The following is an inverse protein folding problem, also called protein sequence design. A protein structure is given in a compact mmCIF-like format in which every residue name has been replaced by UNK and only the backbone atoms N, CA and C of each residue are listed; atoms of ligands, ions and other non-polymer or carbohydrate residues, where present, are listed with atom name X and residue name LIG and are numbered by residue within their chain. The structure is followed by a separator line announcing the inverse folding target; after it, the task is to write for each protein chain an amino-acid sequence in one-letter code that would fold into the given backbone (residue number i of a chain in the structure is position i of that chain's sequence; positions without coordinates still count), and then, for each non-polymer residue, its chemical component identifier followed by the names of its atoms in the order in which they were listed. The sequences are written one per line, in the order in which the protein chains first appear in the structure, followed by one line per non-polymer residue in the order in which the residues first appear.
data_IF_177356498095
#
_entry.id   IF_177356498095
#
_cell.length_a   1.000
_cell.length_b   1.000
_cell.length_c   1.000
_cell.angle_alpha   90.00
_cell.angle_beta   90.00
_cell.angle_gamma   90.00
#
_symmetry.space_group_name_H-M   'P 1'
#
loop_
_entity.id
_entity.type
_entity.pdbx_description
1 polymer ?
#
# COMPACT_ATOMS: atom_id res chain seq x y z
N UNK A 1 2.82 -1.26 26.26
CA UNK A 1 3.66 -0.74 25.09
C UNK A 1 3.27 -0.24 24.29
N UNK A 2 3.57 0.34 23.25
CA UNK A 2 2.34 0.87 21.86
C UNK A 2 3.49 -0.67 20.86
N UNK A 3 2.04 -0.45 20.18
CA UNK A 3 2.42 -1.58 18.86
C UNK A 3 3.86 -0.73 18.16
N UNK A 4 4.78 -1.84 17.68
CA UNK A 4 6.00 -1.28 16.84
C UNK A 4 5.65 -1.55 14.89
N UNK A 5 5.85 -0.58 14.33
CA UNK A 5 5.81 -0.24 13.11
C UNK A 5 6.55 -0.11 12.11
N UNK A 6 6.99 -0.58 11.29
CA UNK A 6 8.21 -0.37 10.41
C UNK A 6 7.01 0.17 9.17
N UNK A 7 8.05 1.60 8.48
CA UNK A 7 7.25 1.58 7.13
C UNK A 7 8.37 2.07 6.45
N UNK A 8 8.25 1.13 5.27
CA UNK A 8 9.36 0.88 3.99
C UNK A 8 8.89 1.83 2.53
N UNK A 9 9.45 3.04 2.44
CA UNK A 9 8.85 3.68 1.16
C UNK A 9 9.72 4.07 0.17
N UNK A 10 9.86 3.40 -1.21
CA UNK A 10 10.17 3.08 -2.20
C UNK A 10 9.77 4.88 -2.75
N UNK A 11 10.96 5.46 -2.88
CA UNK A 11 11.08 6.82 -3.70
C UNK A 11 12.21 7.23 -4.41
N UNK A 12 11.37 6.81 -6.14
CA UNK A 12 12.35 7.51 -6.74
C UNK A 12 12.73 9.19 -7.07
N UNK A 13 13.44 9.19 -6.78
CA UNK A 13 14.01 11.32 -6.70
C UNK A 13 13.44 12.27 -7.92
N UNK A 14 12.42 12.64 -7.20
CA UNK A 14 11.46 14.08 -8.05
C UNK A 14 11.54 14.96 -7.10
N UNK A 15 12.15 16.36 -7.30
CA UNK A 15 12.00 17.15 -6.28
C UNK A 15 10.65 17.75 -6.48
N UNK A 16 9.64 17.85 -7.58
CA UNK A 16 8.25 17.78 -7.40
C UNK A 16 7.91 17.09 -6.74
N UNK A 17 8.16 15.74 -6.38
CA UNK A 17 7.27 14.66 -5.60
C UNK A 17 8.16 15.17 -3.99
N UNK A 18 8.58 16.19 -3.81
CA UNK A 18 9.14 15.68 -2.44
C UNK A 18 7.66 16.28 -1.28
N UNK A 19 6.83 16.95 -1.45
CA UNK A 19 5.52 17.28 -1.01
C UNK A 19 5.28 16.27 -0.81
N UNK A 20 4.61 15.12 -1.91
CA UNK A 20 3.96 14.32 -1.47
C UNK A 20 5.08 13.09 -0.15
N UNK A 21 5.77 12.99 -1.00
CA UNK A 21 6.92 12.22 0.39
C UNK A 21 6.72 12.42 1.85
N UNK A 22 7.05 13.74 2.10
CA UNK A 22 6.75 14.92 3.69
C UNK A 22 5.51 14.71 4.02
N UNK A 23 4.11 14.53 3.17
CA UNK A 23 2.91 14.35 3.59
C UNK A 23 2.70 12.73 4.34
N UNK A 24 3.40 12.07 3.14
CA UNK A 24 3.49 10.34 3.63
C UNK A 24 4.76 10.13 4.78
N UNK A 25 5.05 10.98 5.37
CA UNK A 25 6.13 10.65 5.97
C UNK A 25 5.92 11.15 7.57
N UNK A 26 4.74 12.23 7.42
CA UNK A 26 4.18 13.15 8.31
C UNK A 26 2.48 12.19 8.92
N UNK A 27 2.28 11.85 7.84
CA UNK A 27 0.84 11.06 8.24
C UNK A 27 1.36 9.46 8.79
N UNK A 28 2.12 8.94 8.56
CA UNK A 28 2.44 7.81 9.23
C UNK A 28 3.64 7.93 10.56
N UNK A 29 4.09 9.35 10.39
CA UNK A 29 4.89 9.32 12.28
C UNK A 29 3.63 9.93 13.06
N UNK A 30 2.74 10.40 12.44
CA UNK A 30 1.30 10.80 13.26
C UNK A 30 0.46 9.37 13.91
N UNK A 31 0.87 8.22 13.81
CA UNK A 31 0.05 7.14 13.89
C UNK A 31 0.51 7.21 15.36
N UNK A 32 -0.81 6.55 15.96
CA UNK A 32 -0.67 5.86 17.51
C UNK A 32 -0.04 4.43 17.68
N UNK A 33 1.25 4.38 17.26
CA UNK A 33 2.48 3.11 16.95
C UNK A 33 3.80 3.65 17.16
N UNK A 34 4.82 3.04 17.38
CA UNK A 34 6.08 3.48 17.62
C UNK A 34 6.82 2.77 16.69
N UNK A 35 6.59 4.04 15.58
CA UNK A 35 6.60 4.16 14.23
C UNK A 35 8.19 4.78 13.92
N UNK A 36 8.51 3.38 12.93
CA UNK A 36 10.03 3.86 12.36
C UNK A 36 10.26 4.18 10.55
N UNK A 37 10.35 4.80 10.33
CA UNK A 37 10.20 4.73 8.66
C UNK A 37 11.82 4.69 7.75
N UNK A 38 11.82 3.52 6.90
CA UNK A 38 12.74 3.79 6.37
C UNK A 38 12.61 4.05 4.38
N UNK A 39 13.51 5.23 4.10
CA UNK A 39 12.84 5.46 2.46
C UNK A 39 14.32 4.91 1.85
N UNK A 40 13.79 4.02 0.79
CA UNK A 40 14.84 3.33 0.09
C UNK A 40 15.08 4.83 -1.19
N UNK A 41 15.93 5.39 -1.48
CA UNK A 41 16.12 6.14 -2.99
C UNK A 41 17.17 5.98 -3.41
N UNK A 42 17.32 6.37 -4.69
CA UNK A 42 18.13 6.65 -5.76
C UNK A 42 19.32 7.63 -5.95
N UNK A 43 18.92 8.85 -4.95
CA UNK A 43 19.10 10.49 -5.07
C UNK A 43 19.79 10.91 -4.32
N UNK A 44 21.25 10.64 -3.63
CA UNK A 44 21.29 11.82 -2.07
C UNK A 44 20.86 13.08 -1.99
N UNK A 45 20.52 13.57 -3.27
CA UNK A 45 19.91 15.07 -3.04
C UNK A 45 18.54 14.91 -2.32
N UNK A 46 17.89 13.76 -1.70
CA UNK A 46 16.91 13.72 -0.62
C UNK A 46 17.55 14.61 0.62
N UNK A 47 18.55 14.04 0.89
CA UNK A 47 19.31 14.85 2.53
C UNK A 47 18.89 16.89 2.13
N UNK A 48 19.16 17.51 1.04
CA UNK A 48 18.73 18.60 0.79
C UNK A 48 17.24 19.10 1.44
N UNK A 49 16.25 18.11 1.08
CA UNK A 49 14.62 17.96 1.55
C UNK A 49 14.20 17.57 2.89
N UNK A 50 15.31 16.36 3.20
CA UNK A 50 15.13 15.99 4.79
C UNK A 50 15.86 15.86 5.30
N UNK A 51 16.21 16.83 6.86
CA UNK A 51 16.88 16.63 7.43
C UNK A 51 16.56 16.89 9.04
N UNK A 52 16.93 15.62 9.50
CA UNK A 52 17.31 15.47 10.61
C UNK A 52 15.49 15.47 12.07
N UNK A 53 15.18 14.35 10.65
CA UNK A 53 13.89 13.69 11.42
C UNK A 53 13.81 12.61 11.91
N UNK A 54 13.49 12.53 13.64
CA UNK A 54 13.89 11.24 14.65
C UNK A 54 12.84 10.17 13.61
N UNK A 55 13.75 8.80 14.11
CA UNK A 55 13.16 7.58 13.65
C UNK A 55 12.93 7.43 11.98
N UNK A 56 13.23 8.24 11.22
CA UNK A 56 13.74 8.27 9.77
C UNK A 56 15.14 7.94 9.40
N UNK A 57 15.09 6.95 8.27
CA UNK A 57 16.53 6.13 7.81
C UNK A 57 16.26 5.98 6.52
N UNK A 58 17.42 6.87 5.99
CA UNK A 58 17.14 6.67 4.35
C UNK A 58 18.41 6.22 3.90
N UNK A 59 18.34 5.20 2.81
CA UNK A 59 19.12 4.35 2.03
C UNK A 59 19.21 4.78 0.41
N UNK A 60 20.53 5.14 0.37
CA UNK A 60 20.75 5.54 -0.87
C UNK A 60 21.24 4.49 -2.19
N UNK A 61 20.81 4.49 -3.24
CA UNK A 61 20.80 3.05 -3.94
C UNK A 61 21.74 4.37 -5.70
N UNK A 62 22.41 4.46 -5.79
CA UNK A 62 22.84 5.52 -6.36
C UNK A 62 22.68 4.25 -8.05
N UNK A 63 23.58 2.97 -7.67
CA UNK A 63 23.58 2.46 -9.39
C UNK A 63 22.84 1.00 -9.59
N UNK A 64 21.65 1.39 -9.70
CA UNK A 64 20.89 0.04 -10.04
C UNK A 64 20.84 -0.15 -11.01
N UNK A 65 20.15 -1.53 -11.22
CA UNK A 65 20.52 -2.25 -12.68
C UNK A 65 19.60 -1.50 -13.40
N UNK A 66 18.30 -1.55 -12.45
CA UNK A 66 17.17 -0.69 -13.41
C UNK A 66 16.19 -0.24 -12.56
N UNK A 67 15.85 1.11 -12.74
CA UNK A 67 14.99 2.12 -12.14
C UNK A 67 13.76 1.29 -11.15
N UNK A 68 13.16 0.68 -11.97
CA UNK A 68 12.09 0.06 -10.95
C UNK A 68 12.74 -0.90 -9.80
N UNK A 69 14.31 -1.67 -9.80
CA UNK A 69 14.87 -2.19 -8.89
C UNK A 69 14.36 -1.76 -7.15
N UNK A 70 14.34 -0.47 -7.70
CA UNK A 70 14.46 0.27 -6.23
C UNK A 70 13.34 -0.20 -5.54
N UNK A 71 12.14 -0.87 -5.96
CA UNK A 71 10.81 -0.93 -5.26
C UNK A 71 11.00 -2.42 -4.93
N UNK A 72 12.12 -2.98 -4.88
CA UNK A 72 12.37 -4.14 -3.68
C UNK A 72 13.74 -3.98 -2.82
N UNK A 73 13.89 -2.79 -2.79
CA UNK A 73 14.99 -2.73 -1.90
C UNK A 73 14.74 -2.83 -0.69
N UNK A 74 13.38 -2.63 0.10
CA UNK A 74 12.50 -2.76 1.14
C UNK A 74 12.76 -3.86 1.96
N UNK A 75 12.73 -4.37 0.79
CA UNK A 75 12.73 -6.80 1.66
C UNK A 75 13.94 -6.83 2.35
N UNK A 76 15.35 -6.28 1.94
CA UNK A 76 16.46 -5.92 2.97
C UNK A 76 16.43 -5.65 3.99
N UNK A 77 15.44 -4.59 3.91
CA UNK A 77 15.24 -4.19 5.54
C UNK A 77 13.90 -4.74 6.41
N UNK A 78 13.59 -4.99 5.43
CA UNK A 78 12.46 -6.08 6.15
C UNK A 78 13.31 -7.18 6.63
N UNK A 79 13.78 -8.09 6.37
CA UNK A 79 14.47 -9.11 6.83
C UNK A 79 15.62 -8.95 7.65
N UNK A 80 16.03 -7.94 7.82
CA UNK A 80 16.99 -7.05 8.98
C UNK A 80 16.26 -6.95 9.99
N UNK A 81 14.65 -6.67 10.18
CA UNK A 81 14.37 -5.93 11.51
C UNK A 81 12.99 -6.57 11.44
N UNK A 82 12.61 -7.91 11.01
CA UNK A 82 11.65 -8.74 11.01
C UNK A 82 11.56 -9.05 12.34
N UNK A 83 12.02 -9.32 13.10
CA UNK A 83 12.23 -9.79 14.73
C UNK A 83 11.77 -8.72 15.59
N UNK A 84 11.62 -7.30 15.11
CA UNK A 84 11.86 -6.06 15.89
C UNK A 84 10.50 -5.59 15.74
N UNK A 85 9.55 -5.82 14.96
CA UNK A 85 8.62 -4.82 14.38
C UNK A 85 7.09 -6.23 14.45
N UNK A 86 5.96 -5.49 15.14
CA UNK A 86 5.01 -5.85 15.00
C UNK A 86 3.79 -5.94 13.78
N UNK A 87 4.18 -4.92 12.77
CA UNK A 87 3.57 -4.74 11.71
C UNK A 87 4.53 -4.04 10.29
N UNK A 88 4.22 -4.55 9.63
CA UNK A 88 5.19 -3.46 8.29
C UNK A 88 4.27 -3.32 7.17
N UNK A 89 4.90 -1.99 6.21
CA UNK A 89 4.36 -1.73 5.67
C UNK A 89 5.24 -0.86 4.55
N UNK A 90 5.10 -1.24 3.10
CA UNK A 90 5.61 -0.72 2.05
C UNK A 90 4.56 -0.12 1.39
N UNK A 91 5.16 1.25 1.15
CA UNK A 91 4.31 1.91 0.18
C UNK A 91 5.50 2.82 -0.93
N UNK A 92 4.44 3.24 -1.96
CA UNK A 92 5.09 4.70 -2.80
C UNK A 92 5.27 5.85 -1.90
N UNK A 93 5.81 6.56 -2.76
CA UNK A 93 6.07 8.06 -2.06
C UNK A 93 5.13 8.94 -2.15
N UNK A 94 4.02 8.68 -2.73
CA UNK A 94 2.58 9.26 -2.95
C UNK A 94 1.31 8.64 -2.49
N UNK A 95 1.54 7.76 -1.78
CA UNK A 95 0.19 6.84 -1.35
C UNK A 95 -0.45 7.42 0.11
N UNK A 96 -1.49 8.15 0.18
CA UNK A 96 -1.49 8.22 1.46
C UNK A 96 -2.35 7.14 2.04
N UNK A 97 -2.35 6.59 3.22
CA UNK A 97 -3.26 5.95 4.16
C UNK A 97 -3.50 6.77 5.37
N UNK A 98 -4.74 6.49 5.90
CA UNK A 98 -4.84 7.36 7.05
C UNK A 98 -4.98 6.30 8.23
N UNK A 99 -5.08 6.64 9.04
CA UNK A 99 -4.55 5.79 10.46
C UNK A 99 -5.90 4.92 10.55
N UNK A 100 -6.78 5.57 10.85
CA UNK A 100 -8.34 4.70 10.93
C UNK A 100 -8.43 3.65 10.05
N UNK A 101 -7.98 3.80 8.40
CA UNK A 101 -8.17 3.22 7.45
C UNK A 101 -6.87 1.64 7.81
N UNK A 102 -6.31 2.04 8.13
CA UNK A 102 -4.74 1.13 8.44
C UNK A 102 -5.22 -0.08 10.04
N UNK A 103 -5.84 1.03 10.97
CA UNK A 103 -6.87 -0.09 11.72
C UNK A 103 -7.81 -0.92 11.55
N UNK A 104 -8.97 -0.59 10.86
CA UNK A 104 -9.83 -1.06 10.14
C UNK A 104 -9.21 -2.41 8.61
N UNK A 105 -8.24 -2.17 8.65
CA UNK A 105 -7.54 -2.85 7.72
C UNK A 105 -7.28 -4.55 8.67
N UNK A 106 -6.62 -4.08 9.74
CA UNK A 106 -5.90 -5.54 10.61
C UNK A 106 -6.75 -5.82 11.28
N UNK A 107 -8.23 -5.20 11.65
CA UNK A 107 -9.23 -5.68 12.38
C UNK A 107 -9.85 -6.90 11.47
N UNK A 108 -9.83 -6.29 10.00
CA UNK A 108 -10.28 -7.24 8.40
C UNK A 108 -9.55 -8.45 8.54
N UNK A 109 -7.94 -7.86 8.51
CA UNK A 109 -6.92 -9.12 8.53
C UNK A 109 -7.40 -10.12 8.94
N UNK A 110 -7.28 -10.19 10.90
CA UNK A 110 -7.84 -11.29 11.64
C UNK A 110 -8.98 -12.16 11.05
N UNK A 111 -10.37 -11.97 10.65
CA UNK A 111 -11.53 -12.17 10.24
C UNK A 111 -11.26 -12.71 8.67
N UNK A 112 -10.42 -12.39 7.73
CA UNK A 112 -10.61 -12.39 6.45
C UNK A 112 -8.76 -14.03 6.36
N UNK A 113 -7.84 -13.62 6.77
CA UNK A 113 -6.43 -14.59 6.69
C UNK A 113 -6.79 -15.87 7.18
N UNK A 114 -7.59 -16.30 7.82
CA UNK A 114 -8.15 -17.62 8.47
C UNK A 114 -9.18 -18.45 7.11
N UNK A 115 -9.50 -17.23 6.21
CA UNK A 115 -10.40 -17.91 4.62
C UNK A 115 -10.20 -17.73 4.03
N UNK A 116 -8.92 -17.87 3.61
CA UNK A 116 -7.93 -17.59 2.52
C UNK A 116 -8.29 -16.14 1.80
N UNK A 117 -8.11 -15.11 2.64
CA UNK A 117 -8.79 -14.04 2.17
C UNK A 117 -7.78 -13.14 2.78
N UNK A 118 -7.84 -11.72 1.95
CA UNK A 118 -7.18 -10.93 2.33
C UNK A 118 -7.94 -9.44 2.59
N UNK A 119 -7.68 -8.52 3.26
CA UNK A 119 -8.50 -7.19 3.06
C UNK A 119 -7.59 -6.64 2.09
N UNK A 120 -8.34 -5.77 0.72
CA UNK A 120 -7.81 -4.95 0.13
C UNK A 120 -7.90 -3.25 0.33
N UNK A 121 -7.64 -2.47 -0.06
CA UNK A 121 -8.23 -1.52 -0.51
C UNK A 121 -9.01 -0.53 -2.15
N UNK A 122 -9.45 0.41 -1.95
CA UNK A 122 -10.05 1.31 -3.24
C UNK A 122 -9.39 2.69 -2.80
N UNK A 123 -7.73 2.51 -4.25
CA UNK A 123 -7.19 3.51 -4.70
C UNK A 123 -7.48 4.39 -5.53
N UNK A 124 -7.32 6.05 -4.66
CA UNK A 124 -8.62 6.97 -4.95
C UNK A 124 -7.59 8.31 -5.67
N UNK A 125 -8.01 9.11 -6.34
CA UNK A 125 -7.20 10.20 -6.72
C UNK A 125 -8.66 11.53 -6.55
N UNK A 126 -8.29 12.56 -6.29
CA UNK A 126 -9.23 13.67 -6.38
C UNK A 126 -8.73 14.41 -7.49
N UNK A 127 -9.66 14.71 -8.09
CA UNK A 127 -9.55 15.81 -9.43
C UNK A 127 -11.06 16.51 -9.38
N UNK A 128 -10.87 17.72 -9.14
CA UNK A 128 -11.71 18.86 -9.02
C UNK A 128 -12.41 18.58 -7.41
N UNK A 129 -13.23 18.37 -7.29
CA UNK A 129 -14.39 17.76 -6.32
C UNK A 129 -14.78 16.52 -6.22
N UNK A 130 -14.88 15.61 -6.79
CA UNK A 130 -14.68 14.11 -6.85
C UNK A 130 -13.43 13.53 -6.29
N UNK A 131 -13.92 12.64 -5.86
CA UNK A 131 -13.33 11.20 -5.88
C UNK A 131 -13.27 10.10 -7.11
N UNK A 132 -11.90 9.60 -7.47
CA UNK A 132 -12.43 8.63 -8.70
C UNK A 132 -11.53 7.30 -8.36
N UNK A 133 -12.01 6.19 -8.38
CA UNK A 133 -11.32 4.98 -8.54
C UNK A 133 -10.38 4.59 -9.50
N UNK A 134 -8.98 4.28 -8.94
CA UNK A 134 -7.66 4.38 -10.42
C UNK A 134 -7.55 3.08 -10.74
N UNK A 135 -7.90 1.69 -9.73
CA UNK A 135 -7.47 0.62 -10.30
C UNK A 135 -8.80 -0.38 -10.90
N UNK A 136 -9.63 0.81 -10.88
CA UNK A 136 -11.34 -0.32 -11.77
C UNK A 136 -11.78 0.52 -13.07
N UNK A 137 -11.67 -0.30 -13.89
CA UNK A 137 -11.75 0.00 -15.10
C UNK A 137 -13.22 -0.05 -16.06
N UNK A 138 -14.10 -1.09 -15.40
CA UNK A 138 -15.57 -1.49 -15.34
C UNK A 138 -16.26 -0.85 -13.89
N UNK A 139 -17.04 -0.72 -14.30
CA UNK A 139 -18.85 -1.06 -13.21
C UNK A 139 -18.41 -2.32 -12.81
N UNK A 140 -18.26 -3.24 -11.90
CA UNK A 140 -17.91 -4.53 -11.48
C UNK A 140 -19.17 -4.84 -10.18
N UNK A 141 -20.56 -4.65 -11.12
CA UNK A 141 -21.96 -4.11 -10.04
C UNK A 141 -22.12 -6.03 -9.32
N UNK A 142 -21.93 -6.42 -10.48
CA UNK A 142 -22.21 -7.91 -10.17
C UNK A 142 -21.47 -9.34 -9.34
N UNK A 143 -20.74 -8.82 -8.40
CA UNK A 143 -19.99 -9.25 -7.47
C UNK A 143 -20.38 -9.87 -6.36
N UNK A 144 -20.79 -11.37 -6.20
CA UNK A 144 -21.32 -11.68 -5.00
C UNK A 144 -20.44 -11.06 -3.59
N UNK A 145 -21.45 -10.55 -2.54
CA UNK A 145 -20.99 -10.43 -1.22
C UNK A 145 -20.75 -10.96 -0.52
N UNK A 146 -19.47 -10.93 0.34
CA UNK A 146 -19.30 -12.34 1.08
C UNK A 146 -19.17 -11.61 2.48
N UNK A 147 -20.02 -12.31 3.24
CA UNK A 147 -20.95 -11.75 4.45
C UNK A 147 -19.61 -12.73 6.09
N UNK A 148 -19.20 -11.73 6.58
CA UNK A 148 -18.88 -12.40 7.75
C UNK A 148 -18.62 -11.36 9.23
N UNK A 149 -19.54 -12.25 10.35
CA UNK A 149 -20.11 -11.50 10.95
C UNK A 149 -21.04 -10.39 10.66
N UNK A 150 -20.70 -8.95 11.23
CA UNK A 150 -21.74 -8.18 10.89
C UNK A 150 -21.02 -7.48 9.38
N UNK A 151 -19.71 -7.54 8.73
CA UNK A 151 -19.60 -7.17 7.97
C UNK A 151 -19.35 -7.90 6.52
N UNK A 152 -19.92 -7.01 5.52
CA UNK A 152 -19.62 -7.33 4.10
C UNK A 152 -18.75 -7.28 3.30
N UNK A 153 -18.50 -7.34 2.66
CA UNK A 153 -17.34 -7.54 1.55
C UNK A 153 -17.40 -7.91 0.34
N UNK A 154 -16.28 -6.81 -0.83
CA UNK A 154 -16.68 -7.69 -2.50
C UNK A 154 -15.34 -8.36 -2.56
N UNK A 155 -15.09 -8.91 -3.42
CA UNK A 155 -13.96 -9.36 -4.12
C UNK A 155 -13.15 -8.39 -5.42
N UNK A 156 -12.23 -7.76 -5.11
CA UNK A 156 -11.63 -7.39 -6.01
C UNK A 156 -10.71 -8.47 -6.94
N UNK A 157 -10.02 -8.19 -8.27
CA UNK A 157 -9.23 -8.93 -9.43
C UNK A 157 -7.67 -8.70 -8.57
N UNK A 158 -7.29 -7.51 -7.74
CA UNK A 158 -6.26 -7.76 -8.02
C UNK A 158 -5.75 -6.88 -6.79
N UNK A 159 -5.04 -6.98 -5.72
CA UNK A 159 -4.13 -6.77 -4.62
C UNK A 159 -3.08 -5.86 -4.28
N UNK A 160 -2.48 -5.23 -5.77
CA UNK A 160 -2.22 -4.12 -5.66
C UNK A 160 -2.30 -2.54 -5.75
N UNK A 161 -1.99 -2.32 -4.91
CA UNK A 161 -2.04 -0.74 -4.54
C UNK A 161 -1.30 0.66 -4.27
N UNK A 162 -0.10 0.09 -4.81
CA UNK A 162 0.93 0.59 -4.28
C UNK A 162 1.58 1.09 -2.97
N UNK A 163 1.34 -0.50 -2.22
CA UNK A 163 1.47 -0.28 -1.28
C UNK A 163 1.04 -1.87 -0.70
N UNK A 164 1.42 -2.52 0.76
CA UNK A 164 1.49 -3.28 0.80
C UNK A 164 0.77 -3.76 2.62
N UNK A 165 0.65 -4.46 3.58
CA UNK A 165 0.34 -4.24 4.97
C UNK A 165 0.46 -5.92 5.30
N UNK A 166 1.63 -6.12 5.89
CA UNK A 166 1.79 -7.52 6.78
C UNK A 166 1.73 -7.34 8.30
N UNK A 167 1.17 -8.02 9.27
CA UNK A 167 1.66 -8.00 10.41
C UNK A 167 3.18 -9.98 10.61
N UNK A 168 3.77 -9.32 11.24
CA UNK A 168 5.04 -9.88 11.69
C UNK A 168 5.07 -11.28 11.27
N UNK A 169 4.23 -11.91 11.59
CA UNK A 169 3.49 -13.54 12.31
C UNK A 169 3.36 -14.07 10.51
N UNK A 170 2.64 -13.47 9.47
CA UNK A 170 2.23 -13.86 8.01
C UNK A 170 3.37 -13.72 7.22
N UNK A 171 3.71 -12.32 7.28
CA UNK A 171 5.39 -11.74 7.32
C UNK A 171 6.29 -12.79 6.51
N UNK A 172 6.50 -13.60 8.31
CA UNK A 172 7.18 -14.76 8.13
C UNK A 172 6.88 -15.57 7.29
N UNK A 173 5.69 -16.13 7.62
CA UNK A 173 4.92 -17.06 6.95
C UNK A 173 5.12 -17.13 5.06
N UNK A 174 5.01 -15.77 4.74
CA UNK A 174 5.11 -15.86 3.37
C UNK A 174 6.71 -15.56 3.01
N UNK A 175 7.64 -15.17 3.62
CA UNK A 175 8.46 -15.24 3.75
C UNK A 175 9.82 -16.60 3.29
N UNK A 176 9.15 -17.68 4.26
CA UNK A 176 9.00 -18.80 4.48
C UNK A 176 9.00 -19.49 3.41
N UNK A 177 7.79 -19.34 2.98
CA UNK A 177 7.46 -20.06 1.60
C UNK A 177 7.66 -19.79 0.06
N UNK A 178 8.19 -18.17 0.16
CA UNK A 178 8.58 -17.38 -1.08
C UNK A 178 10.21 -17.22 -1.06
N UNK A 179 11.07 -17.33 0.26
CA UNK A 179 12.36 -16.99 0.38
C UNK A 179 13.09 -16.60 -1.10
N UNK A 180 13.55 -17.46 -1.83
CA UNK A 180 13.75 -16.89 -2.99
C UNK A 180 13.23 -15.59 -3.94
N UNK A 181 12.21 -16.18 -3.91
CA UNK A 181 11.88 -14.87 -4.80
C UNK A 181 12.00 -13.15 -3.75
N UNK A 182 11.29 -12.90 -2.37
CA UNK A 182 11.63 -12.43 -1.74
C UNK A 182 13.09 -11.47 -2.14
N UNK A 183 14.27 -12.51 -2.03
CA UNK A 183 15.48 -11.66 -2.30
C UNK A 183 15.88 -11.46 -3.62
N UNK A 184 15.06 -12.06 -4.66
CA UNK A 184 15.34 -11.84 -5.71
C UNK A 184 15.13 -10.15 -6.03
N UNK A 185 16.16 -10.00 -6.78
CA UNK A 185 16.22 -8.25 -7.18
C UNK A 185 16.65 -8.00 -8.91
N UNK A 186 16.03 -9.01 -9.63
CA UNK A 186 16.35 -9.28 -11.07
C UNK A 186 15.15 -9.01 -12.36
N UNK A 187 14.58 -8.98 -11.68
CA UNK A 187 13.11 -8.34 -12.56
C UNK A 187 12.95 -6.87 -12.97
N UNK A 188 12.41 -6.48 -13.90
CA UNK A 188 11.94 -5.30 -14.25
C UNK A 188 10.55 -4.56 -14.04
N UNK A 189 9.88 -5.77 -13.71
CA UNK A 189 8.99 -5.16 -13.47
C UNK A 189 8.63 -5.23 -12.19
N UNK A 190 7.86 -3.52 -12.17
CA UNK A 190 7.81 -2.72 -10.98
C UNK A 190 6.62 -3.01 -10.10
N UNK A 191 5.81 -3.50 -10.59
CA UNK A 191 4.39 -4.04 -9.93
C UNK A 191 4.85 -5.26 -9.02
N UNK A 192 4.95 -6.45 -9.87
CA UNK A 192 5.47 -7.55 -8.89
C UNK A 192 6.88 -7.33 -7.84
N UNK A 193 7.87 -6.48 -8.33
CA UNK A 193 9.07 -6.37 -7.20
C UNK A 193 8.29 -5.70 -6.01
N UNK A 194 7.46 -4.97 -5.64
CA UNK A 194 6.80 -3.82 -5.21
C UNK A 194 6.04 -4.66 -4.21
N UNK A 195 4.89 -5.94 -4.88
CA UNK A 195 4.38 -6.43 -4.27
C UNK A 195 3.65 -7.76 -4.30
N UNK A 196 4.85 -8.41 -4.39
CA UNK A 196 5.29 -9.56 -4.80
C UNK A 196 4.91 -10.63 -3.33
N UNK A 197 5.09 -9.73 -2.06
CA UNK A 197 4.60 -10.27 -0.85
C UNK A 197 3.12 -10.98 -0.66
N UNK A 198 2.31 -9.81 -1.25
CA UNK A 198 1.17 -9.84 -1.59
C UNK A 198 0.67 -11.15 -2.70
N UNK A 199 1.25 -11.30 -3.93
CA UNK A 199 0.90 -11.98 -4.59
C UNK A 199 1.38 -13.82 -3.86
N UNK A 200 2.53 -13.50 -3.43
CA UNK A 200 2.98 -14.53 -2.95
C UNK A 200 2.33 -15.50 -1.39
N UNK A 201 1.20 -14.65 -0.90
CA UNK A 201 0.23 -15.19 -0.20
C UNK A 201 -1.07 -15.91 -0.94
N UNK A 202 -0.98 -15.75 -2.06
CA UNK A 202 -2.08 -16.37 -2.92
C UNK A 202 -3.43 -16.37 -2.03
N UNK A 203 -3.38 -15.36 -1.49
CA UNK A 203 -5.18 -14.84 -0.68
C UNK A 203 -5.96 -14.00 -1.77
N UNK A 204 -6.89 -14.24 -2.12
CA UNK A 204 -8.20 -13.55 -2.50
C UNK A 204 -7.82 -11.92 -2.04
N UNK A 205 -8.17 -11.20 -2.56
CA UNK A 205 -8.54 -9.74 -1.88
C UNK A 205 -9.66 -9.59 -1.83
N UNK A 206 -10.51 -8.74 -0.59
CA UNK A 206 -11.88 -8.60 -0.45
C UNK A 206 -11.74 -7.21 0.32
N UNK A 207 -12.54 -5.92 -0.50
CA UNK A 207 -12.91 -4.31 0.10
C UNK A 207 -13.95 -4.45 1.19
N UNK A 208 -14.21 -4.05 2.10
CA UNK A 208 -15.11 -3.25 2.97
C UNK A 208 -16.13 -2.55 2.30
N UNK A 209 -17.42 -3.58 2.46
CA UNK A 209 -18.44 -2.47 2.50
C UNK A 209 -19.26 -1.52 3.25
N UNK A 210 -19.76 -0.31 3.24
CA UNK A 210 -20.61 0.14 4.32
C UNK A 210 -22.29 0.36 3.24
N UNK A 211 -22.96 -0.74 3.74
CA UNK A 211 -24.30 -0.09 3.10
C UNK A 211 -24.07 -1.14 1.49
N UNK A 212 -24.38 -0.15 0.63
CA UNK A 212 -24.79 -0.51 -0.59
C UNK A 212 -22.83 0.03 -1.35
N UNK A 213 -22.08 0.64 -0.69
CA UNK A 213 -21.24 1.40 -1.16
C UNK A 213 -20.05 0.52 -0.64
N UNK A 214 -18.61 0.97 -1.33
CA UNK A 214 -17.13 0.88 -0.70
C UNK A 214 -17.34 1.64 0.74
N UNK A 215 -16.77 1.09 1.76
CA UNK A 215 -16.13 1.92 3.02
C UNK A 215 -15.43 2.86 2.95
N UNK A 216 -15.56 4.27 3.63
CA UNK A 216 -14.87 4.86 3.76
C UNK A 216 -13.44 4.76 4.38
N UNK A 217 -13.32 3.31 5.46
CA UNK A 217 -12.12 2.65 5.74
C UNK A 217 -11.71 2.03 5.28
N UNK A 218 -11.86 1.90 3.78
CA UNK A 218 -11.22 1.21 2.74
C UNK A 218 -10.55 2.00 1.81
N UNK A 219 -10.51 2.85 2.21
CA UNK A 219 -9.98 3.72 1.01
C UNK A 219 -8.07 4.45 1.54
N UNK A 220 -7.65 4.02 -0.11
CA UNK A 220 -6.25 4.63 0.09
C UNK A 220 -5.93 6.11 -0.86
N UNK A 221 -5.38 6.68 -0.74
CA UNK A 221 -5.62 8.46 -1.36
C UNK A 221 -4.13 8.07 -2.49
N UNK A 222 -4.07 7.86 -3.69
CA UNK A 222 -2.79 8.50 -4.34
C UNK A 222 -2.64 10.22 -4.63
N UNK A 223 -2.02 10.96 -4.16
CA UNK A 223 -1.80 12.15 -4.03
C UNK A 223 -1.31 13.01 -5.17
N UNK A 224 -0.65 12.32 -6.36
CA UNK A 224 -1.18 13.13 -7.66
C UNK A 224 -2.38 12.61 -8.30
N UNK A 225 -2.83 13.41 -9.07
CA UNK A 225 -3.90 13.00 -10.03
C UNK A 225 -3.68 13.00 -11.73
N UNK A 226 -2.89 12.21 -12.05
CA UNK A 226 -2.19 11.40 -13.17
C UNK A 226 -3.30 11.01 -13.88
N UNK A 227 -4.22 9.94 -12.89
CA UNK A 227 -5.17 9.29 -13.97
C UNK A 227 -6.22 10.05 -14.15
N UNK A 228 -6.95 10.61 -12.95
CA UNK A 228 -8.20 10.93 -13.11
C UNK A 228 -8.06 12.45 -13.81
N UNK A 229 -6.92 13.07 -13.97
CA UNK A 229 -7.15 14.55 -14.91
C UNK A 229 -6.93 14.05 -16.24
N UNK A 230 -6.20 13.20 -16.65
CA UNK A 230 -5.35 12.01 -17.96
C UNK A 230 -6.28 11.89 -18.86
N UNK A 231 -7.00 12.48 -19.82
CA UNK A 231 -8.07 11.67 -20.77
C UNK A 231 -7.68 10.78 -21.79
N UNK A 232 -5.92 10.20 -22.06
CA UNK A 232 -5.56 9.00 -22.41
C UNK A 232 -5.69 7.96 -21.32
N UNK A 233 -5.89 7.86 -20.55
CA UNK A 233 -6.06 6.05 -19.67
C UNK A 233 -7.78 6.46 -19.54
N UNK A 234 -7.49 4.88 -19.69
CA UNK A 234 -9.02 4.56 -19.19
C UNK A 234 -9.06 4.27 -17.15
N UNK A 235 -8.14 4.51 -16.80
CA UNK A 235 -7.99 4.37 -15.20
C UNK A 235 -8.07 5.80 -15.07
N UNK A 236 -8.92 5.90 -13.41
CA UNK A 236 -9.21 6.96 -12.80
C UNK A 236 -10.74 7.81 -13.66
N UNK A 237 -11.77 7.07 -14.10
CA UNK A 237 -12.73 7.82 -15.04
C UNK A 237 -13.88 7.48 -14.02
N UNK A 238 -13.96 6.65 -13.27
CA UNK A 238 -15.08 5.92 -12.55
C UNK A 238 -15.23 6.86 -11.37
N UNK A 239 -16.35 7.23 -10.59
CA UNK A 239 -16.03 8.18 -9.58
C UNK A 239 -16.61 7.16 -8.50
N UNK A 240 -16.14 7.22 -7.19
CA UNK A 240 -16.36 6.03 -6.30
C UNK A 240 -17.92 6.07 -5.72
N UNK A 241 -18.39 6.84 -6.05
CA UNK A 241 -20.05 7.16 -5.52
C UNK A 241 -20.91 6.31 -6.82
N UNK A 242 -20.23 6.21 -7.77
CA UNK A 242 -20.94 5.30 -8.64
C UNK A 242 -21.22 4.19 -8.61
N UNK A 243 -20.22 3.60 -7.56
CA UNK A 243 -20.09 2.15 -7.60
C UNK A 243 -21.44 1.62 -6.04
N UNK A 244 -22.42 0.60 -6.41
CA UNK A 244 -23.33 0.55 -6.21
C UNK A 244 -23.61 -1.18 -5.97
N UNK A 245 -23.37 -1.53 -4.81
CA UNK A 245 -23.78 -3.08 -4.44
C UNK A 245 -25.17 -3.73 -3.70
N UNK A 246 -25.59 -4.64 -4.76
CA UNK A 246 -26.68 -5.34 -4.44
C UNK A 246 -26.61 -6.66 -3.52
N UNK A 247 -27.58 -6.66 -2.24
CA UNK A 247 -27.46 -7.95 -1.53
C UNK A 247 -28.31 -8.89 -2.43
#
# INVERSE_FOLDING_TARGET
MKKKLLVCICFHFDENRINFLLNIIQNFLSYNFDTSIYIDCNDKKIFDFIKNVEKLNIKIYENLHHPHSLASMHRKTILENIEHYDYFIYTEDDMLLPENNFIEYLNNFKLLYPLDKVPSFIRLEKYENNFYVTDITEEQIDRPIFKIENKNFVNLSTPYHAFWILPQKELKESIQNNFQEFNHIGDCNREMMASYVMWGLNKTPYVLLEGEYFSKLSYSYHLPNNYSSNINTVFGKLKVDSFVFKY
#
